data_IF_613354657766
#
_entry.id   IF_613354657766
#
_cell.length_a   1.000
_cell.length_b   1.000
_cell.length_c   1.000
_cell.angle_alpha   90.00
_cell.angle_beta   90.00
_cell.angle_gamma   90.00
#
_symmetry.space_group_name_H-M   'P 1'
#
loop_
_entity.id
_entity.type
_entity.pdbx_description
1 polymer ?
#
# COMPACT_ATOMS: atom_id res chain seq x y z
N UNK A 1 -0.25 -4.36 -3.99
CA UNK A 1 -1.40 -3.43 -4.39
C UNK A 1 -2.46 -2.88 -3.45
N UNK A 2 -2.12 -2.14 -2.70
CA UNK A 2 -3.34 -1.99 -1.91
C UNK A 2 -4.68 -1.70 -2.40
N UNK A 3 -5.50 -1.57 -1.82
CA UNK A 3 -7.62 -2.22 -2.31
C UNK A 3 -7.84 -0.57 -1.24
N UNK A 4 -7.95 0.48 -1.86
CA UNK A 4 -8.92 1.53 -1.39
C UNK A 4 -10.27 1.47 -1.37
N UNK A 5 -11.24 1.51 -0.84
CA UNK A 5 -12.47 1.69 -0.79
C UNK A 5 -12.74 3.68 -1.63
N UNK A 6 -13.51 3.23 -2.72
CA UNK A 6 -13.34 4.74 -3.44
C UNK A 6 -13.83 6.02 -2.56
N UNK A 7 -14.61 5.63 -1.20
CA UNK A 7 -15.13 6.83 -0.62
C UNK A 7 -13.80 7.29 0.26
N UNK A 8 -12.38 6.46 0.70
CA UNK A 8 -11.76 6.69 1.27
C UNK A 8 -10.06 6.95 0.34
N UNK A 9 -10.51 6.74 -0.66
CA UNK A 9 -9.15 7.17 -1.35
C UNK A 9 -8.53 8.71 -1.27
N UNK A 10 -9.34 9.50 -1.09
CA UNK A 10 -8.84 10.76 -1.13
C UNK A 10 -7.99 10.70 0.25
N UNK A 11 -8.17 10.35 1.38
CA UNK A 11 -7.55 10.60 2.86
C UNK A 11 -5.91 9.94 2.92
N UNK A 12 -5.68 9.08 2.09
CA UNK A 12 -4.47 8.28 1.40
C UNK A 12 -3.62 8.50 0.38
N UNK A 13 -4.26 9.22 -0.47
CA UNK A 13 -4.02 9.66 -2.06
C UNK A 13 -2.80 10.36 -2.08
N UNK A 14 -3.32 11.79 -0.56
CA UNK A 14 -2.15 12.47 -0.57
C UNK A 14 -1.05 12.52 0.17
N UNK A 15 -0.64 11.17 0.61
CA UNK A 15 0.47 10.52 1.64
C UNK A 15 0.79 9.47 0.73
N UNK A 16 0.34 8.71 -0.33
CA UNK A 16 1.29 7.78 -0.86
C UNK A 16 1.65 8.36 -2.52
N UNK A 17 2.80 8.67 -2.40
CA UNK A 17 3.62 9.18 -3.84
C UNK A 17 4.15 7.99 -4.47
N UNK A 18 4.29 7.79 -5.98
CA UNK A 18 5.21 7.41 -6.54
C UNK A 18 6.16 7.36 -6.03
N UNK A 19 7.25 6.30 -6.27
CA UNK A 19 8.82 6.45 -5.77
C UNK A 19 8.88 6.45 -4.41
N UNK A 20 8.01 7.24 -3.13
CA UNK A 20 8.40 7.12 -2.12
C UNK A 20 7.90 6.11 -1.33
N UNK A 21 8.75 5.38 0.22
CA UNK A 21 8.86 4.62 0.43
C UNK A 21 7.65 5.03 1.89
N UNK A 22 6.99 4.37 2.31
CA UNK A 22 6.15 4.37 3.19
C UNK A 22 5.62 3.82 4.78
N UNK A 23 5.41 3.65 5.84
CA UNK A 23 5.46 2.41 7.03
C UNK A 23 4.13 2.85 6.84
N UNK A 24 3.22 1.78 6.79
CA UNK A 24 1.98 1.55 7.40
C UNK A 24 1.98 0.38 8.20
N UNK A 25 0.79 1.25 9.71
CA UNK A 25 0.74 0.48 10.38
C UNK A 25 -1.46 -0.01 10.71
N UNK A 26 -1.51 -0.61 11.23
CA UNK A 26 -3.07 -1.10 11.37
C UNK A 26 -3.65 -1.11 9.77
N UNK A 27 -2.96 -2.19 9.23
CA UNK A 27 -3.78 -2.99 8.24
C UNK A 27 -4.10 -4.19 8.27
N UNK A 28 -5.11 -4.39 7.15
CA UNK A 28 -5.51 -6.05 7.11
C UNK A 28 -4.84 -6.54 5.69
N UNK A 29 -4.79 -8.19 5.96
CA UNK A 29 -4.18 -9.11 4.77
C UNK A 29 -5.18 -9.63 4.46
N UNK A 30 -5.55 -9.19 2.82
CA UNK A 30 -6.84 -10.30 2.16
C UNK A 30 -6.36 -11.45 1.29
N UNK A 31 -6.76 -12.43 1.23
CA UNK A 31 -6.33 -13.28 0.10
C UNK A 31 -7.37 -13.23 -1.24
N UNK A 32 -7.10 -13.01 -2.06
CA UNK A 32 -7.69 -12.44 -3.43
C UNK A 32 -7.68 -13.78 -3.95
N UNK A 33 -8.62 -14.37 -4.48
CA UNK A 33 -8.85 -15.66 -5.49
C UNK A 33 -9.12 -15.43 -7.50
N UNK A 34 -8.26 -14.76 -7.34
CA UNK A 34 -7.51 -14.55 -8.75
C UNK A 34 -8.26 -14.12 -9.69
N UNK A 35 -9.28 -12.51 -9.77
CA UNK A 35 -9.90 -12.04 -10.46
C UNK A 35 -9.05 -10.80 -10.79
N UNK A 36 -8.00 -10.53 -10.09
CA UNK A 36 -7.04 -9.54 -9.93
C UNK A 36 -5.99 -9.83 -10.35
N UNK A 37 -5.18 -10.69 -11.64
CA UNK A 37 -3.82 -10.87 -11.25
C UNK A 37 -3.26 -9.65 -11.75
N UNK A 38 -2.59 -8.83 -10.43
CA UNK A 38 -1.49 -7.86 -10.60
C UNK A 38 -0.34 -8.21 -10.39
N UNK A 39 0.02 -9.22 -9.41
CA UNK A 39 0.99 -9.67 -9.07
C UNK A 39 0.95 -11.40 -9.05
N UNK A 40 1.90 -12.41 -8.87
CA UNK A 40 2.15 -14.00 -8.97
C UNK A 40 1.78 -14.25 -7.56
N UNK A 41 1.71 -13.29 -6.58
CA UNK A 41 1.07 -13.56 -5.21
C UNK A 41 -0.48 -12.93 -4.90
N UNK A 42 -1.01 -13.76 -4.31
CA UNK A 42 -2.25 -13.58 -3.87
C UNK A 42 -3.14 -12.86 -2.86
N UNK A 43 -2.22 -12.03 -2.11
CA UNK A 43 -2.12 -11.80 -1.14
C UNK A 43 -2.03 -9.88 -1.03
N UNK A 44 -3.24 -9.68 -0.58
CA UNK A 44 -3.36 -7.73 -0.82
C UNK A 44 -3.19 -7.65 0.53
N UNK A 45 -2.83 -5.70 0.61
CA UNK A 45 -2.86 -5.37 1.71
C UNK A 45 -4.12 -4.28 1.32
N UNK A 46 -4.72 -4.16 2.82
CA UNK A 46 -6.20 -3.59 2.58
C UNK A 46 -5.70 -2.45 3.76
N UNK A 47 -6.61 -1.06 3.30
CA UNK A 47 -6.44 0.26 4.18
C UNK A 47 -7.98 -0.12 4.93
N UNK A 48 -7.50 -0.19 6.14
CA UNK A 48 -9.08 -0.17 7.13
C UNK A 48 -9.45 1.35 7.99
N UNK A 49 -9.72 1.60 8.23
CA UNK A 49 -10.20 2.63 9.64
C UNK A 49 -9.57 2.21 10.78
N UNK A 50 -8.40 2.39 11.60
CA UNK A 50 -7.81 3.50 11.42
C UNK A 50 -6.11 3.28 10.80
N UNK A 51 -6.22 2.89 9.65
CA UNK A 51 -4.89 2.41 9.18
C UNK A 51 -4.54 3.95 9.30
N UNK A 52 -2.77 3.94 9.56
CA UNK A 52 -1.74 5.12 9.96
C UNK A 52 -1.13 4.59 9.01
N UNK A 53 -0.97 6.06 7.84
CA UNK A 53 0.01 6.26 7.23
C UNK A 53 1.71 7.10 8.22
N UNK A 54 2.41 6.39 8.41
CA UNK A 54 3.51 6.87 9.16
C UNK A 54 4.29 7.24 8.33
N UNK A 55 4.83 8.64 8.62
CA UNK A 55 5.18 9.54 7.88
C UNK A 55 6.49 8.59 6.63
N UNK A 56 6.97 9.57 5.57
CA UNK A 56 7.82 8.93 4.24
C UNK A 56 9.20 8.79 5.33
N UNK A 57 9.96 8.09 5.05
CA UNK A 57 10.87 7.34 6.11
C UNK A 57 12.43 8.16 5.19
N UNK A 58 12.72 9.09 5.98
CA UNK A 58 13.36 9.39 5.25
C UNK A 58 15.03 9.16 5.46
N UNK A 59 15.46 8.73 4.60
CA UNK A 59 16.93 7.86 4.24
C UNK A 59 16.47 6.33 4.60
N UNK A 60 15.47 5.62 3.62
CA UNK A 60 14.90 4.44 3.53
C UNK A 60 15.89 3.91 2.51
N UNK A 61 16.53 2.33 2.95
CA UNK A 61 17.22 2.00 1.60
C UNK A 61 16.21 2.04 0.16
N UNK A 62 17.12 2.32 -0.36
CA UNK A 62 16.95 2.42 -1.85
C UNK A 62 16.07 1.29 -2.32
N UNK A 63 15.20 1.16 -2.76
CA UNK A 63 14.59 -0.58 -3.63
C UNK A 63 15.30 -0.32 -4.86
N UNK A 64 16.34 -0.31 -5.47
CA UNK A 64 17.19 -0.73 -6.68
C UNK A 64 16.07 -1.60 -7.60
N UNK A 65 15.44 -1.47 -8.17
CA UNK A 65 14.79 -2.25 -9.77
C UNK A 65 16.03 -2.54 -10.59
N UNK A 66 16.47 -3.60 -10.11
CA UNK A 66 17.77 -3.96 -11.35
C UNK A 66 16.86 -4.95 -11.97
N UNK A 67 16.59 -4.82 -12.76
CA UNK A 67 15.59 -5.81 -14.06
C UNK A 67 17.13 -6.53 -14.75
#
# INVERSE_FOLDING_TARGET
MGLFSARRANHYMSSLKAGSIVKIDRFEVVRCSSMYKITDHSFLIRFISPTINDEVITGAPEINFQS
#
